data_IF_282668790896
#
_entry.id   IF_282668790896
#
_cell.length_a   1.000
_cell.length_b   1.000
_cell.length_c   1.000
_cell.angle_alpha   90.00
_cell.angle_beta   90.00
_cell.angle_gamma   90.00
#
_symmetry.space_group_name_H-M   'P 1'
#
loop_
_entity.id
_entity.type
_entity.pdbx_description
1 polymer ?
#
# COMPACT_ATOMS: atom_id res chain seq x y z
N UNK A 1 27.86 0.98 18.80
CA UNK A 1 27.62 0.25 17.77
C UNK A 1 26.62 -0.26 17.66
N UNK A 2 25.86 -0.50 16.49
CA UNK A 2 24.85 -0.60 16.46
C UNK A 2 24.16 -2.13 15.69
N UNK A 3 23.04 -2.72 17.09
CA UNK A 3 22.86 -4.37 16.83
C UNK A 3 22.36 -4.51 15.40
N UNK A 4 22.18 -5.70 15.19
CA UNK A 4 21.59 -5.98 14.09
C UNK A 4 20.11 -6.33 14.38
N UNK A 5 19.23 -5.96 13.51
CA UNK A 5 17.73 -6.55 13.74
C UNK A 5 17.50 -7.71 12.81
N UNK A 6 17.35 -8.19 13.51
CA UNK A 6 16.59 -9.86 12.70
C UNK A 6 15.34 -10.05 11.98
N UNK A 7 14.69 -10.29 10.87
CA UNK A 7 13.50 -10.29 10.65
C UNK A 7 13.62 -10.60 8.82
N UNK A 8 12.16 -10.93 8.21
CA UNK A 8 12.17 -10.61 6.97
C UNK A 8 12.07 -9.50 6.54
N UNK A 9 12.70 -9.20 5.49
CA UNK A 9 12.72 -7.54 4.78
C UNK A 9 11.67 -7.63 3.77
N UNK A 10 10.68 -8.79 3.40
CA UNK A 10 9.71 -9.06 2.49
C UNK A 10 8.78 -9.54 3.14
N UNK A 11 7.63 -9.05 4.18
CA UNK A 11 6.77 -10.06 4.81
C UNK A 11 5.60 -10.06 4.12
N UNK A 12 4.89 -11.27 4.03
CA UNK A 12 3.52 -11.05 3.02
C UNK A 12 2.51 -10.24 3.98
N UNK A 13 1.95 -9.21 3.34
CA UNK A 13 0.78 -8.46 3.86
C UNK A 13 -0.31 -9.50 4.43
N UNK A 14 -0.88 -8.98 5.39
CA UNK A 14 -2.00 -10.12 5.80
C UNK A 14 -1.24 -11.19 6.79
N UNK A 15 0.08 -11.46 6.88
CA UNK A 15 0.86 -12.14 8.03
C UNK A 15 1.35 -11.54 9.09
N UNK A 16 1.56 -12.37 10.27
CA UNK A 16 2.33 -12.01 11.15
C UNK A 16 3.84 -12.55 10.85
N UNK A 17 4.87 -11.47 11.39
CA UNK A 17 6.27 -11.88 11.22
C UNK A 17 6.54 -11.17 12.47
N UNK A 18 8.13 -12.49 13.02
CA UNK A 18 8.97 -11.78 14.14
C UNK A 18 10.00 -10.99 13.82
N UNK A 19 10.38 -10.28 14.25
CA UNK A 19 12.02 -9.45 14.97
C UNK A 19 12.55 -9.28 15.86
N UNK A 20 13.58 -9.60 15.55
CA UNK A 20 14.39 -9.73 16.98
C UNK A 20 15.81 -8.92 16.80
N UNK A 21 15.89 -8.08 18.03
CA UNK A 21 17.41 -7.11 18.22
C UNK A 21 18.61 -8.18 18.64
N UNK A 22 19.25 -8.46 18.46
CA UNK A 22 20.53 -9.27 18.67
C UNK A 22 21.52 -7.57 19.13
N UNK A 23 21.73 -7.88 20.81
CA UNK A 23 23.10 -6.64 20.47
C UNK A 23 24.02 -7.13 20.04
N UNK A 24 24.90 -5.92 19.69
CA UNK A 24 26.41 -5.92 19.65
C UNK A 24 26.94 -5.55 20.84
N UNK A 25 27.19 -6.73 21.34
CA UNK A 25 28.07 -6.41 22.96
C UNK A 25 28.04 -7.83 23.88
N UNK A 26 28.97 -7.59 24.45
CA UNK A 26 28.96 -8.64 25.73
C UNK A 26 27.94 -7.67 26.97
N UNK A 27 26.83 -7.58 26.79
CA UNK A 27 25.67 -7.21 27.73
C UNK A 27 25.58 -8.48 28.93
N UNK A 28 26.99 -8.41 29.70
CA UNK A 28 27.10 -8.97 31.12
C UNK A 28 25.91 -8.58 32.04
N UNK A 29 24.85 -8.94 31.79
CA UNK A 29 24.12 -8.33 33.35
C UNK A 29 22.92 -7.83 33.99
N UNK A 30 22.62 -7.17 32.26
CA UNK A 30 21.71 -5.88 32.51
C UNK A 30 20.65 -6.44 31.48
N UNK A 31 19.35 -6.97 31.57
CA UNK A 31 18.89 -7.00 30.22
C UNK A 31 18.17 -5.51 29.96
N UNK A 32 18.73 -5.18 29.37
CA UNK A 32 18.17 -3.63 28.23
C UNK A 32 16.77 -3.72 28.10
N UNK A 33 16.08 -2.46 28.32
CA UNK A 33 14.51 -2.41 28.13
C UNK A 33 14.41 -1.90 26.80
N UNK A 34 14.06 -2.43 25.55
CA UNK A 34 14.07 -2.27 24.21
C UNK A 34 12.60 -2.13 23.66
N UNK A 35 12.95 -0.89 22.89
CA UNK A 35 11.66 0.28 22.07
C UNK A 35 11.49 -0.39 20.74
N UNK A 36 10.53 -0.48 20.23
CA UNK A 36 10.79 -0.67 18.40
C UNK A 36 9.86 0.52 18.36
N UNK A 37 10.13 1.35 17.04
CA UNK A 37 9.80 2.15 16.35
C UNK A 37 9.29 2.26 15.06
N UNK A 38 8.18 1.96 14.17
CA UNK A 38 8.04 2.15 13.03
C UNK A 38 7.62 3.26 12.33
N UNK A 39 8.41 3.54 10.87
CA UNK A 39 8.64 4.99 10.67
C UNK A 39 8.40 4.33 9.27
N UNK A 40 6.99 5.03 8.33
CA UNK A 40 6.41 4.78 7.21
C UNK A 40 7.21 5.74 5.95
N UNK A 41 7.88 5.47 5.01
CA UNK A 41 8.08 6.09 3.45
C UNK A 41 6.94 6.81 3.14
N UNK A 42 7.25 8.30 3.10
CA UNK A 42 6.40 9.50 2.49
C UNK A 42 6.43 9.57 0.75
N UNK A 43 5.46 9.71 0.19
CA UNK A 43 6.11 10.45 -1.04
C UNK A 43 6.75 11.23 -1.21
N UNK A 44 7.00 12.42 -0.52
CA UNK A 44 8.42 12.77 -0.77
C UNK A 44 9.43 12.58 -0.19
N UNK A 45 9.80 11.05 0.22
CA UNK A 45 10.95 10.48 0.49
C UNK A 45 11.49 10.39 1.86
N UNK A 46 10.34 11.42 2.61
CA UNK A 46 10.59 11.48 4.12
C UNK A 46 10.43 10.24 5.37
N UNK A 47 10.73 10.02 5.90
CA UNK A 47 10.01 8.96 7.14
C UNK A 47 9.12 9.44 8.25
N UNK A 48 8.04 8.93 8.14
CA UNK A 48 6.58 9.42 9.37
C UNK A 48 7.22 8.62 10.33
N UNK A 49 7.02 8.95 11.64
CA UNK A 49 7.08 7.50 13.04
C UNK A 49 5.43 8.11 12.26
N UNK A 50 4.80 6.34 12.98
CA UNK A 50 3.63 5.65 12.70
C UNK A 50 3.50 4.84 13.94
N UNK A 51 4.53 5.03 14.72
CA UNK A 51 4.09 4.63 16.44
C UNK A 51 3.26 5.28 17.01
N UNK A 52 2.25 4.98 17.13
CA UNK A 52 1.16 4.71 18.25
C UNK A 52 1.77 4.49 19.98
N UNK A 53 1.91 3.13 20.02
CA UNK A 53 2.54 2.65 21.11
C UNK A 53 3.47 1.87 20.90
N UNK A 54 4.99 2.33 21.38
CA UNK A 54 6.15 1.07 21.03
C UNK A 54 5.87 0.04 21.40
N UNK A 55 6.29 -1.30 20.83
CA UNK A 55 6.27 -2.65 21.26
C UNK A 55 7.39 -2.80 21.86
N UNK A 56 7.80 -3.19 22.87
CA UNK A 56 8.92 -3.77 24.05
C UNK A 56 9.63 -5.14 24.12
N UNK A 57 10.46 -5.01 24.28
CA UNK A 57 10.93 -6.54 24.44
C UNK A 57 12.33 -6.78 22.95
N UNK A 58 13.36 -7.56 23.36
CA UNK A 58 14.09 -8.14 22.15
C UNK A 58 13.78 -8.64 21.19
N UNK A 59 12.38 -9.36 21.37
CA UNK A 59 11.58 -9.79 19.93
C UNK A 59 10.38 -9.25 20.00
N UNK A 60 10.21 -8.95 18.80
CA UNK A 60 8.22 -8.59 18.58
C UNK A 60 7.75 -8.88 17.06
N UNK A 61 6.60 -9.07 17.55
CA UNK A 61 5.96 -9.37 15.87
C UNK A 61 5.44 -8.10 15.55
N UNK A 62 4.97 -8.06 13.93
CA UNK A 62 4.07 -6.99 13.50
C UNK A 62 3.67 -8.27 12.43
N UNK A 63 2.45 -7.28 11.54
CA UNK A 63 1.47 -7.54 10.86
C UNK A 63 0.98 -6.23 10.00
N UNK A 64 1.53 -6.27 8.65
CA UNK A 64 1.47 -5.32 8.11
C UNK A 64 0.02 -5.67 7.35
N UNK A 65 -0.94 -4.81 6.72
CA UNK A 65 -2.18 -5.00 6.19
C UNK A 65 -1.93 -5.00 4.79
N UNK A 66 -2.84 -5.17 3.93
CA UNK A 66 -2.38 -4.91 2.16
C UNK A 66 -2.31 -3.20 2.24
N UNK A 67 -3.12 -2.22 2.64
CA UNK A 67 -2.47 -1.08 2.79
C UNK A 67 -0.87 -0.51 2.59
N UNK A 68 -0.46 -1.46 3.28
CA UNK A 68 1.27 -1.75 3.19
C UNK A 68 2.19 -2.04 2.08
N UNK A 69 1.45 -2.62 1.10
CA UNK A 69 1.71 -3.38 0.43
C UNK A 69 3.00 -2.68 -0.98
N UNK A 70 4.13 -2.66 -0.86
CA UNK A 70 5.09 -1.84 -1.61
C UNK A 70 5.56 -0.63 -1.25
N UNK A 71 4.85 -0.30 0.23
CA UNK A 71 5.49 0.85 1.10
C UNK A 71 6.26 0.42 1.95
N UNK A 72 7.73 1.38 1.59
CA UNK A 72 8.65 1.06 2.58
C UNK A 72 8.49 1.73 3.92
N UNK A 73 9.19 0.99 4.80
CA UNK A 73 9.00 1.03 6.11
C UNK A 73 10.59 1.04 7.09
N UNK A 74 10.49 1.55 8.20
CA UNK A 74 12.00 1.62 8.40
C UNK A 74 11.45 1.58 10.50
N UNK A 75 11.98 0.15 10.77
CA UNK A 75 11.88 -0.01 11.93
C UNK A 75 13.55 0.37 12.59
N UNK A 76 13.46 1.32 14.19
CA UNK A 76 14.04 1.75 14.66
C UNK A 76 13.96 1.11 16.05
N UNK A 77 15.21 0.67 16.65
CA UNK A 77 15.31 0.00 18.42
C UNK A 77 15.91 0.89 19.08
N UNK A 78 15.27 1.14 20.19
CA UNK A 78 16.01 1.68 20.89
C UNK A 78 16.22 1.16 22.29
N UNK A 79 17.40 1.21 23.04
CA UNK A 79 17.69 0.75 23.85
C UNK A 79 17.59 1.59 25.56
N UNK A 80 16.83 1.28 26.32
CA UNK A 80 16.85 2.53 27.53
C UNK A 80 17.66 1.60 28.43
N UNK A 81 18.74 2.45 29.19
CA UNK A 81 19.75 2.01 30.06
C UNK A 81 19.40 2.56 31.27
N UNK A 82 18.63 1.75 32.43
CA UNK A 82 19.11 2.77 33.57
C UNK A 82 20.72 2.58 33.75
N UNK A 83 20.99 4.03 34.95
CA UNK A 83 22.05 4.20 35.74
C UNK A 83 22.58 3.07 36.45
N UNK A 84 24.15 2.70 36.52
CA UNK A 84 24.23 1.67 37.25
C UNK A 84 24.40 2.20 38.57
N UNK A 85 24.81 3.45 38.59
CA UNK A 85 24.63 4.59 40.16
C UNK A 85 23.67 5.35 40.41
N UNK A 86 23.01 5.69 41.67
CA UNK A 86 22.51 6.43 42.03
C UNK A 86 22.45 8.08 41.71
N UNK A 87 21.48 8.31 41.09
CA UNK A 87 21.79 9.38 40.27
C UNK A 87 22.12 9.93 38.48
N UNK A 88 22.63 8.53 38.25
CA UNK A 88 22.74 8.69 36.46
C UNK A 88 21.24 8.36 36.07
N UNK A 89 21.74 9.44 34.68
CA UNK A 89 20.41 9.59 33.85
C UNK A 89 19.91 8.55 33.06
N UNK A 90 19.13 8.06 32.72
CA UNK A 90 18.26 7.22 31.82
C UNK A 90 18.55 7.48 30.59
N UNK A 91 19.51 6.71 29.65
CA UNK A 91 19.83 6.30 28.48
C UNK A 91 19.12 6.00 27.61
N UNK A 92 18.51 7.10 26.22
CA UNK A 92 17.99 6.13 25.59
C UNK A 92 18.96 6.01 23.98
N UNK A 93 19.39 5.16 23.54
CA UNK A 93 20.18 4.84 22.52
C UNK A 93 19.78 4.21 21.35
N UNK A 94 19.76 4.80 20.06
CA UNK A 94 19.39 3.78 18.82
C UNK A 94 20.38 2.48 18.67
N UNK A 95 19.65 2.06 18.99
CA UNK A 95 20.59 0.62 18.63
C UNK A 95 20.25 -0.18 17.58
N UNK A 96 19.00 0.03 16.60
CA UNK A 96 19.21 -1.14 15.43
C UNK A 96 18.28 -0.29 14.63
N UNK A 97 18.85 -0.39 13.01
CA UNK A 97 17.84 -0.10 12.18
C UNK A 97 17.74 -1.11 11.36
N UNK A 98 16.24 -1.08 10.47
CA UNK A 98 15.52 -2.59 9.70
C UNK A 98 14.77 -1.74 8.71
N UNK A 99 15.44 -1.93 7.31
CA UNK A 99 14.43 -1.27 6.69
C UNK A 99 13.77 -2.97 5.82
N UNK A 100 12.44 -2.86 5.63
CA UNK A 100 11.58 -3.67 4.89
C UNK A 100 10.92 -2.89 3.96
N UNK A 101 9.69 -3.93 3.25
CA UNK A 101 9.17 -3.57 2.10
C UNK A 101 7.94 -5.23 2.10
N UNK A 102 6.81 -4.36 2.78
CA UNK A 102 5.66 -6.28 2.89
C UNK A 102 5.09 -6.26 1.08
N UNK A 103 5.11 -7.51 0.98
CA UNK A 103 4.66 -8.13 -0.54
C UNK A 103 3.39 -8.69 -0.52
N UNK A 104 2.88 -8.92 -1.70
CA UNK A 104 1.81 -10.21 -1.85
C UNK A 104 2.53 -11.66 -2.51
N UNK A 105 1.96 -12.41 -2.03
CA UNK A 105 2.09 -14.09 -2.74
C UNK A 105 1.03 -13.90 -3.74
N UNK A 106 -0.30 -13.21 -3.96
CA UNK A 106 -0.79 -13.62 -5.47
C UNK A 106 -0.04 -12.51 -6.71
N UNK A 107 -0.95 -12.45 -7.47
CA UNK A 107 -0.55 -12.25 -8.84
C UNK A 107 -0.85 -11.11 -8.96
N UNK A 108 -0.48 -9.60 -9.05
CA UNK A 108 -1.15 -8.51 -9.56
C UNK A 108 -2.34 -8.52 -10.39
N UNK A 109 -3.28 -8.32 -10.79
CA UNK A 109 -4.25 -8.51 -11.76
C UNK A 109 -5.73 -7.60 -11.32
N UNK A 110 -5.72 -7.30 -12.76
CA UNK A 110 -7.63 -6.66 -12.25
C UNK A 110 -8.20 -7.75 -12.71
N UNK A 111 -9.26 -8.15 -11.72
CA UNK A 111 -9.89 -9.18 -11.61
C UNK A 111 -11.31 -9.19 -12.55
N UNK A 112 -11.87 -8.19 -12.25
CA UNK A 112 -13.23 -7.92 -13.08
C UNK A 112 -13.63 -6.05 -13.40
N UNK A 113 -14.34 -5.84 -14.06
CA UNK A 113 -14.22 -4.10 -14.41
C UNK A 113 -15.94 -4.50 -14.39
N UNK A 114 -16.29 -3.88 -13.73
CA UNK A 114 -18.22 -3.22 -14.02
C UNK A 114 -18.06 -1.91 -14.35
N UNK A 115 -19.07 -1.95 -15.00
CA UNK A 115 -19.43 -0.21 -15.36
C UNK A 115 -21.13 -0.09 -15.29
N UNK A 116 -21.21 1.01 -14.15
CA UNK A 116 -22.47 1.67 -14.01
C UNK A 116 -22.78 2.49 -14.67
N UNK A 117 -24.28 3.05 -14.88
CA UNK A 117 -25.15 4.21 -15.09
C UNK A 117 -25.95 4.68 -14.13
N UNK A 118 -25.33 5.67 -13.59
CA UNK A 118 -26.41 6.33 -12.56
C UNK A 118 -27.14 6.92 -12.97
N UNK A 119 -27.78 7.08 -14.01
CA UNK A 119 -29.15 7.61 -14.32
C UNK A 119 -30.27 6.58 -15.17
N UNK A 120 -29.66 4.98 -14.98
CA UNK A 120 -30.17 4.35 -15.93
C UNK A 120 -30.21 3.19 -14.94
N UNK A 121 -30.82 1.98 -14.82
CA UNK A 121 -30.39 0.67 -14.62
C UNK A 121 -29.68 -0.31 -15.77
N UNK A 122 -29.59 -0.23 -17.15
CA UNK A 122 -29.30 -0.61 -17.65
C UNK A 122 -28.35 0.16 -18.46
N UNK A 123 -26.71 0.23 -18.95
CA UNK A 123 -25.76 0.58 -19.42
C UNK A 123 -25.83 1.10 -20.69
N UNK A 124 -26.54 -0.15 -21.50
CA UNK A 124 -26.35 -0.15 -22.95
C UNK A 124 -27.72 0.89 -23.48
N UNK A 125 -28.66 1.81 -22.38
CA UNK A 125 -29.16 2.73 -22.36
C UNK A 125 -28.98 4.20 -22.02
N UNK A 126 -27.58 4.27 -21.86
CA UNK A 126 -27.10 5.40 -21.52
C UNK A 126 -27.21 6.54 -22.50
N UNK A 127 -27.48 7.97 -21.98
CA UNK A 127 -27.50 8.86 -22.85
C UNK A 127 -26.17 9.72 -22.88
N UNK A 128 -25.76 9.96 -23.62
CA UNK A 128 -24.72 11.36 -23.92
C UNK A 128 -24.84 12.42 -22.70
N UNK A 129 -25.87 12.81 -21.72
CA UNK A 129 -25.94 13.38 -21.13
C UNK A 129 -25.69 13.13 -19.55
N UNK A 130 -25.51 11.19 -19.46
CA UNK A 130 -25.05 10.53 -18.42
C UNK A 130 -24.01 10.67 -18.19
N UNK A 131 -23.48 10.16 -16.92
CA UNK A 131 -22.04 9.98 -16.17
C UNK A 131 -21.99 8.26 -16.19
N UNK A 132 -21.25 8.01 -16.52
CA UNK A 132 -20.77 5.99 -16.24
C UNK A 132 -19.77 6.02 -14.92
N UNK A 133 -19.78 5.12 -14.13
CA UNK A 133 -18.79 4.73 -13.26
C UNK A 133 -18.37 3.58 -13.78
N UNK A 134 -17.06 4.06 -13.96
CA UNK A 134 -16.33 2.12 -13.80
C UNK A 134 -15.60 1.85 -12.56
N UNK A 135 -16.05 0.29 -12.47
CA UNK A 135 -15.04 0.32 -11.24
C UNK A 135 -14.38 -1.28 -11.53
N UNK A 136 -13.22 -1.02 -11.40
CA UNK A 136 -11.91 -2.24 -11.59
C UNK A 136 -12.17 -2.84 -10.11
N UNK A 137 -12.17 -4.12 -10.18
CA UNK A 137 -11.87 -4.89 -8.93
C UNK A 137 -10.51 -5.72 -9.33
N UNK A 138 -9.75 -4.92 -8.50
CA UNK A 138 -8.55 -5.39 -8.71
C UNK A 138 -7.45 -6.04 -6.97
N UNK A 139 -6.78 -7.32 -7.54
CA UNK A 139 -5.78 -8.40 -6.17
C UNK A 139 -4.79 -7.87 -6.42
N UNK A 140 -4.34 -7.70 -5.02
CA UNK A 140 -2.70 -7.21 -4.87
C UNK A 140 -2.35 -5.87 -5.83
N UNK A 141 -3.06 -5.02 -6.37
CA UNK A 141 -2.95 -3.83 -6.17
C UNK A 141 -3.26 -2.42 -6.15
N UNK A 142 -3.10 -2.93 -4.48
CA UNK A 142 -3.22 -1.80 -3.96
C UNK A 142 -2.10 -0.33 -4.45
N UNK A 143 -2.69 0.52 -4.27
CA UNK A 143 -1.89 2.44 -4.63
C UNK A 143 -1.54 1.74 -5.84
N UNK A 144 -1.79 1.15 -6.93
CA UNK A 144 -1.58 1.26 -8.44
C UNK A 144 -2.55 1.64 -9.36
N UNK A 145 -1.97 2.56 -9.75
CA UNK A 145 -2.69 3.42 -10.79
C UNK A 145 -3.39 2.40 -12.02
N UNK A 146 -5.01 2.64 -12.02
CA UNK A 146 -5.17 2.30 -13.37
C UNK A 146 -5.66 2.75 -13.99
N UNK A 147 -5.63 2.59 -15.31
CA UNK A 147 -5.98 3.48 -16.20
C UNK A 147 -7.38 3.17 -17.10
N UNK A 148 -8.53 3.59 -17.23
CA UNK A 148 -9.48 2.95 -17.65
C UNK A 148 -9.80 4.13 -19.42
N UNK A 149 -10.15 3.04 -20.22
CA UNK A 149 -10.65 3.53 -21.26
C UNK A 149 -12.05 2.97 -21.63
N UNK A 150 -12.97 4.21 -22.24
CA UNK A 150 -14.12 3.51 -22.80
C UNK A 150 -14.31 3.73 -24.28
N UNK A 151 -15.17 2.62 -24.59
CA UNK A 151 -15.33 1.92 -26.00
C UNK A 151 -17.12 1.89 -26.36
N UNK A 152 -17.34 2.56 -27.83
CA UNK A 152 -18.92 2.43 -28.12
C UNK A 152 -19.05 1.37 -28.72
N UNK A 153 -19.77 0.36 -28.97
CA UNK A 153 -19.34 -1.02 -29.97
C UNK A 153 -20.32 -0.91 -30.60
N UNK A 154 -20.18 0.54 -31.51
CA UNK A 154 -21.07 0.42 -32.60
C UNK A 154 -21.02 -0.31 -34.18
N UNK A 155 -20.31 -1.31 -33.93
CA UNK A 155 -20.24 -2.19 -35.14
C UNK A 155 -20.85 -3.30 -35.17
N UNK A 156 -21.14 -4.22 -36.48
CA UNK A 156 -22.35 -5.01 -36.44
C UNK A 156 -20.88 -6.58 -35.68
N UNK A 157 -21.51 -6.81 -34.67
CA UNK A 157 -20.76 -8.37 -33.92
C UNK A 157 -20.34 -7.71 -32.45
N UNK A 158 -20.18 -9.11 -31.82
CA UNK A 158 -19.25 -8.67 -30.65
C UNK A 158 -17.97 -8.65 -30.61
N UNK A 159 -18.08 -7.88 -30.35
CA UNK A 159 -16.20 -7.36 -29.68
C UNK A 159 -15.82 -6.18 -30.15
N UNK A 160 -15.02 -6.08 -29.13
CA UNK A 160 -13.20 -5.03 -29.10
C UNK A 160 -12.81 -5.44 -30.30
N UNK A 161 -12.56 -5.36 -31.58
CA UNK A 161 -11.59 -5.24 -32.31
C UNK A 161 -10.72 -4.29 -32.56
N UNK A 162 -9.75 -3.95 -32.36
CA UNK A 162 -8.82 -2.92 -32.07
C UNK A 162 -8.38 -2.37 -33.36
N UNK A 163 -9.07 -2.79 -35.07
CA UNK A 163 -8.83 -2.08 -35.87
C UNK A 163 -10.40 -1.81 -37.20
N UNK A 164 -11.32 -2.21 -35.98
CA UNK A 164 -12.59 -2.26 -36.73
C UNK A 164 -13.12 -1.46 -35.81
N UNK A 165 -13.15 -1.01 -34.73
CA UNK A 165 -13.94 -0.03 -33.70
C UNK A 165 -12.49 0.89 -33.02
N UNK A 166 -11.84 1.05 -34.15
CA UNK A 166 -10.49 1.98 -33.43
C UNK A 166 -10.84 3.57 -33.51
N UNK A 167 -12.13 3.71 -34.24
CA UNK A 167 -12.36 4.95 -34.05
C UNK A 167 -13.41 5.63 -32.63
N UNK A 168 -13.71 4.14 -32.14
CA UNK A 168 -15.36 4.06 -30.98
C UNK A 168 -14.61 4.17 -29.77
N UNK A 169 -13.61 4.65 -29.43
CA UNK A 169 -12.53 5.00 -28.42
C UNK A 169 -13.08 6.21 -27.69
N UNK A 170 -13.68 6.43 -26.99
CA UNK A 170 -12.98 7.93 -26.47
C UNK A 170 -11.85 8.39 -26.14
N UNK A 171 -11.67 9.47 -26.69
CA UNK A 171 -10.11 9.94 -26.45
C UNK A 171 -9.79 10.53 -25.14
N UNK A 172 -10.67 10.45 -24.38
CA UNK A 172 -9.95 10.46 -22.32
C UNK A 172 -10.01 9.19 -21.88
N UNK A 173 -8.62 9.37 -21.37
CA UNK A 173 -8.22 8.55 -20.45
C UNK A 173 -8.14 8.64 -19.37
N UNK A 174 -9.38 8.05 -17.69
CA UNK A 174 -9.53 8.27 -16.84
C UNK A 174 -8.38 7.43 -15.73
N UNK A 175 -8.13 7.90 -14.26
CA UNK A 175 -6.98 7.26 -13.82
C UNK A 175 -7.87 7.35 -12.23
N UNK A 176 -6.71 5.93 -11.35
CA UNK A 176 -7.80 5.86 -10.16
C UNK A 176 -6.60 5.27 -10.18
N UNK A 177 -6.47 5.54 -8.58
CA UNK A 177 -5.51 4.34 -7.89
C UNK A 177 -6.73 3.43 -7.15
N UNK A 178 -5.65 2.13 -7.07
CA UNK A 178 -6.81 1.19 -6.40
C UNK A 178 -6.66 1.20 -4.63
N UNK A 179 -7.76 1.54 -4.13
CA UNK A 179 -8.40 1.91 -2.98
C UNK A 179 -7.92 0.54 -1.89
N UNK A 180 -8.03 0.44 -0.22
CA UNK A 180 -7.63 -0.43 0.65
C UNK A 180 -8.89 -1.78 0.17
N UNK A 181 -9.72 -1.50 -0.54
CA UNK A 181 -10.91 -2.63 -0.91
C UNK A 181 -10.27 -3.13 -1.86
N UNK A 182 -9.49 -2.70 -2.75
CA UNK A 182 -8.99 -3.36 -4.17
C UNK A 182 -9.24 -2.53 -5.24
N UNK A 183 -10.23 -1.60 -4.96
CA UNK A 183 -11.34 -1.04 -6.37
C UNK A 183 -10.27 0.49 -6.40
N UNK A 184 -10.54 0.32 -8.03
CA UNK A 184 -10.26 1.90 -8.72
C UNK A 184 -11.25 2.30 -9.42
N UNK A 185 -12.12 3.26 -9.22
CA UNK A 185 -13.43 4.07 -9.24
C UNK A 185 -13.02 5.22 -10.29
N UNK A 186 -13.65 5.55 -11.53
CA UNK A 186 -13.53 6.52 -11.81
C UNK A 186 -14.95 6.98 -12.46
N UNK A 187 -15.27 8.41 -12.59
CA UNK A 187 -16.35 8.55 -13.69
C UNK A 187 -16.15 9.12 -14.84
N UNK A 188 -17.01 8.78 -15.96
CA UNK A 188 -16.92 8.85 -17.30
C UNK A 188 -17.98 10.16 -17.11
N UNK A 189 -17.91 10.85 -17.98
CA UNK A 189 -18.86 11.68 -18.35
C UNK A 189 -19.21 10.98 -19.90
N UNK A 190 -20.21 11.10 -20.71
CA UNK A 190 -20.15 10.85 -22.30
C UNK A 190 -19.99 11.73 -22.89
N UNK A 191 -20.96 13.03 -22.34
CA UNK A 191 -20.80 14.46 -23.05
C UNK A 191 -19.07 14.38 -23.25
N UNK A 192 -18.68 14.95 -24.67
CA UNK A 192 -17.13 15.22 -24.91
C UNK A 192 -17.51 16.60 -24.81
N UNK A 193 -16.83 17.45 -24.29
CA UNK A 193 -16.67 18.49 -24.62
C UNK A 193 -16.78 19.26 -26.03
N UNK A 194 -18.04 19.46 -26.36
CA UNK A 194 -17.98 20.18 -27.86
C UNK A 194 -17.24 21.63 -27.97
N UNK A 195 -16.53 21.56 -28.88
CA UNK A 195 -15.57 22.78 -29.24
C UNK A 195 -16.25 24.04 -29.43
#
# INVERSE_FOLDING_TARGET
>A
MTGIIIGNQNPMVGKTYPYEIQPSGLSFGLKGEYEWHLYKKQKNGAWKDITNQPKTGEKVTYNFGEIALGIEFQMKVYETKKGILPGLPETKELVGTFILIPTSNKVPKIDKVILFNRGAKDVNKASYRDTLIAQAHCIAMFNKEIEFHLWEDDAPGKGHDPVINKNNRHTRSYKALVNANGIAEVKIPLMSDEK
#
